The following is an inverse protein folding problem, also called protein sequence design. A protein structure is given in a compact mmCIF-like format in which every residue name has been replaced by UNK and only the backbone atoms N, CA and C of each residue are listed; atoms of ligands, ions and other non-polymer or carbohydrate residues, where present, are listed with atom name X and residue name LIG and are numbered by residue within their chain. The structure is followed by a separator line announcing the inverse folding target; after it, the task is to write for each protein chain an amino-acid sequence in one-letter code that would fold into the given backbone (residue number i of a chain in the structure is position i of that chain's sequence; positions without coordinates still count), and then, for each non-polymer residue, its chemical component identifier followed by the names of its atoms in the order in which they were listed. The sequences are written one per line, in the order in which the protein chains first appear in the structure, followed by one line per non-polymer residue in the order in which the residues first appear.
data_IF_356079651432
#
_entry.id   IF_356079651432
#
_cell.length_a   1.000
_cell.length_b   1.000
_cell.length_c   1.000
_cell.angle_alpha   90.00
_cell.angle_beta   90.00
_cell.angle_gamma   90.00
#
_symmetry.space_group_name_H-M   'P 1'
#
loop_
_entity.id
_entity.type
_entity.pdbx_description
1 polymer ?
#
# COMPACT_ATOMS: atom_id res chain seq x y z
N UNK A 1 41.67 1.16 -51.36
CA UNK A 1 40.88 0.97 -50.21
C UNK A 1 41.01 0.69 -49.12
N UNK A 2 40.69 1.78 -48.05
CA UNK A 2 41.27 2.04 -46.81
C UNK A 2 39.99 1.80 -46.09
N UNK A 3 40.05 0.37 -45.10
CA UNK A 3 39.36 -0.10 -44.18
C UNK A 3 39.92 -0.02 -42.64
N UNK A 4 39.42 1.02 -42.12
CA UNK A 4 39.31 1.78 -41.02
C UNK A 4 39.55 0.57 -40.08
N UNK A 5 39.98 0.42 -39.37
CA UNK A 5 39.52 -0.44 -37.78
C UNK A 5 39.22 0.14 -36.64
N UNK A 6 38.30 0.24 -36.57
CA UNK A 6 37.26 0.94 -35.48
C UNK A 6 37.69 0.11 -34.16
N UNK A 7 38.35 0.61 -33.34
CA UNK A 7 38.80 -0.36 -32.10
C UNK A 7 37.03 0.24 -30.88
N UNK A 8 36.63 -1.05 -30.95
CA UNK A 8 35.10 -0.73 -30.01
C UNK A 8 36.03 -0.67 -28.65
N UNK A 9 36.08 0.28 -27.87
CA UNK A 9 36.28 0.50 -26.74
C UNK A 9 35.30 -0.10 -25.90
N UNK A 10 34.83 -1.04 -25.64
CA UNK A 10 33.78 -1.37 -24.11
C UNK A 10 34.01 -1.16 -22.73
N UNK A 11 33.72 0.29 -22.47
CA UNK A 11 33.37 0.52 -21.03
C UNK A 11 32.46 -0.46 -20.50
N UNK A 12 32.99 -1.07 -19.74
CA UNK A 12 32.40 -2.12 -18.34
C UNK A 12 32.54 -1.10 -16.98
N UNK A 13 31.45 -0.50 -17.20
CA UNK A 13 31.28 0.23 -15.68
C UNK A 13 31.11 -0.83 -14.71
N UNK A 14 32.48 -1.18 -14.40
CA UNK A 14 32.06 -1.99 -12.90
C UNK A 14 31.70 -0.86 -11.67
N UNK A 15 30.47 -0.73 -11.47
CA UNK A 15 30.08 -0.03 -10.35
C UNK A 15 30.54 -0.90 -9.08
N UNK A 16 31.84 -0.24 -8.63
CA UNK A 16 31.62 -0.85 -7.31
C UNK A 16 30.66 -0.57 -5.95
N UNK A 17 30.02 -1.82 -6.11
CA UNK A 17 29.37 -1.64 -4.70
C UNK A 17 30.29 -1.69 -3.66
N UNK A 18 30.68 -0.62 -3.25
CA UNK A 18 31.51 -0.57 -1.51
C UNK A 18 30.22 -1.32 -0.88
N UNK A 19 30.89 -2.22 -0.03
CA UNK A 19 30.47 -2.99 1.21
C UNK A 19 29.32 -1.93 2.20
N UNK A 20 28.06 -2.31 1.86
CA UNK A 20 27.28 -1.69 2.58
C UNK A 20 27.34 -1.03 3.99
N UNK A 21 27.45 -0.03 4.78
CA UNK A 21 27.67 0.06 5.90
C UNK A 21 26.56 -0.64 6.75
N UNK A 22 26.93 -1.25 8.01
CA UNK A 22 25.97 -1.76 8.60
C UNK A 22 25.51 -1.23 9.66
N UNK A 23 24.32 -0.40 10.32
CA UNK A 23 23.97 -0.24 11.13
C UNK A 23 22.77 -1.12 12.25
N UNK A 24 23.58 -1.55 13.32
CA UNK A 24 22.25 -2.78 13.81
C UNK A 24 21.93 -1.66 15.29
N UNK A 25 20.57 -1.78 15.09
CA UNK A 25 19.73 -1.13 16.18
C UNK A 25 20.46 -1.25 17.70
N UNK A 26 21.26 -1.64 18.21
CA UNK A 26 21.79 -2.19 19.07
C UNK A 26 22.92 -1.13 19.42
N UNK A 27 23.47 -0.58 18.25
CA UNK A 27 24.72 0.28 18.57
C UNK A 27 23.79 1.55 18.74
N UNK A 28 22.49 1.69 19.04
CA UNK A 28 21.63 3.24 19.18
C UNK A 28 20.84 2.89 19.95
N UNK A 29 21.64 1.93 21.10
CA UNK A 29 20.84 1.52 22.14
C UNK A 29 19.19 0.80 22.28
N UNK A 30 18.84 0.18 20.79
CA UNK A 30 17.73 -0.79 20.79
C UNK A 30 17.97 -2.01 21.61
N UNK A 31 17.07 -2.56 21.92
CA UNK A 31 16.93 -4.07 22.89
C UNK A 31 15.55 -4.43 22.87
N UNK A 32 15.87 -5.75 22.75
CA UNK A 32 14.58 -6.67 22.38
C UNK A 32 13.81 -5.79 23.98
N UNK A 33 11.93 -6.32 23.62
CA UNK A 33 11.56 -5.55 24.57
C UNK A 33 11.58 -4.80 25.53
N UNK A 34 11.93 -3.56 24.72
CA UNK A 34 12.24 -2.01 24.55
C UNK A 34 12.02 -1.27 23.83
N UNK A 35 11.15 -0.42 23.77
CA UNK A 35 10.89 0.92 23.06
C UNK A 35 12.06 1.47 21.98
N UNK A 36 12.17 1.17 21.01
CA UNK A 36 13.09 1.26 19.88
C UNK A 36 13.35 2.78 19.02
N UNK A 37 11.95 3.69 19.36
CA UNK A 37 11.72 4.58 18.67
C UNK A 37 12.93 5.75 18.53
N UNK A 38 13.53 5.90 19.27
CA UNK A 38 14.86 6.83 19.76
C UNK A 38 15.98 6.33 19.22
N UNK A 39 15.86 4.83 19.19
CA UNK A 39 17.29 3.84 18.49
C UNK A 39 17.27 4.15 16.98
N UNK A 40 15.82 3.81 16.64
CA UNK A 40 15.81 3.94 15.28
C UNK A 40 16.00 5.46 14.59
N UNK A 41 15.17 6.72 15.07
CA UNK A 41 15.26 7.65 14.72
C UNK A 41 16.90 8.11 14.56
N UNK A 42 17.58 7.61 15.32
CA UNK A 42 19.20 7.96 15.76
C UNK A 42 19.97 6.98 14.45
N UNK A 43 19.31 5.62 14.07
CA UNK A 43 20.22 5.02 13.44
C UNK A 43 19.53 5.83 11.96
N UNK A 44 18.70 6.30 11.57
CA UNK A 44 17.79 6.87 10.50
C UNK A 44 18.68 7.97 9.97
N UNK A 45 18.89 8.70 10.93
CA UNK A 45 19.73 9.98 10.97
C UNK A 45 20.95 10.09 10.47
N UNK A 46 21.55 8.86 10.80
CA UNK A 46 22.95 8.56 10.47
C UNK A 46 22.80 8.10 8.92
N UNK A 47 22.33 7.11 9.04
CA UNK A 47 21.86 6.16 7.49
C UNK A 47 21.31 7.53 6.61
N UNK A 48 20.53 8.18 6.68
CA UNK A 48 20.34 9.18 5.97
C UNK A 48 21.23 10.26 5.50
N UNK A 49 22.32 10.42 5.84
CA UNK A 49 23.61 11.62 5.81
C UNK A 49 24.50 11.04 5.37
N UNK A 50 24.65 9.49 5.01
CA UNK A 50 25.88 8.99 4.41
C UNK A 50 26.00 8.76 2.92
N UNK A 51 27.12 9.30 2.68
CA UNK A 51 27.39 9.04 1.40
C UNK A 51 27.46 7.26 0.54
N UNK A 52 27.52 7.05 1.39
CA UNK A 52 27.25 5.75 0.65
C UNK A 52 26.32 4.48 1.15
N UNK A 53 25.80 3.70 0.59
CA UNK A 53 24.46 3.10 0.89
C UNK A 53 24.91 2.05 2.51
N UNK A 54 23.74 2.05 2.47
CA UNK A 54 23.39 2.24 4.37
C UNK A 54 22.58 0.94 4.50
N UNK A 55 22.51 0.44 5.37
CA UNK A 55 21.79 -0.98 5.66
C UNK A 55 21.54 -0.72 7.76
N UNK A 56 20.19 -0.50 7.72
CA UNK A 56 19.82 0.24 9.27
C UNK A 56 19.17 -2.07 9.33
N UNK A 57 19.52 -3.04 10.38
CA UNK A 57 19.46 -4.05 10.94
C UNK A 57 18.57 -3.64 12.45
N UNK A 58 17.17 -4.30 12.48
CA UNK A 58 16.68 -4.71 13.66
C UNK A 58 16.29 -6.32 13.43
N UNK A 59 17.45 -6.79 14.47
CA UNK A 59 17.40 -8.53 14.53
C UNK A 59 15.97 -8.50 14.93
N UNK A 60 16.00 -10.07 14.88
CA UNK A 60 14.75 -11.02 15.71
C UNK A 60 14.62 -10.73 17.01
N UNK A 61 13.62 -10.40 17.33
CA UNK A 61 13.25 -10.15 18.96
C UNK A 61 11.55 -9.29 18.76
N UNK A 62 11.21 -8.92 20.18
CA UNK A 62 9.85 -8.10 19.92
C UNK A 62 10.35 -6.27 20.55
N UNK A 63 10.05 -5.54 19.87
CA UNK A 63 10.17 -4.31 20.16
C UNK A 63 8.98 -3.42 20.15
N UNK A 64 9.04 -2.17 20.97
CA UNK A 64 8.25 -1.39 20.82
C UNK A 64 8.79 0.06 19.73
N UNK A 65 7.31 0.03 19.02
CA UNK A 65 8.02 1.70 18.03
C UNK A 65 6.65 2.43 18.60
N UNK A 66 6.83 3.89 19.22
CA UNK A 66 5.71 4.59 18.40
C UNK A 66 5.56 5.17 17.43
N UNK A 67 5.08 6.35 17.19
CA UNK A 67 5.12 7.40 15.58
C UNK A 67 6.49 7.40 15.45
N UNK A 68 6.52 7.33 14.19
CA UNK A 68 7.87 7.59 13.43
C UNK A 68 7.97 8.46 11.96
N UNK A 69 8.50 9.22 11.67
CA UNK A 69 8.25 9.81 10.12
C UNK A 69 9.88 9.55 9.60
N UNK A 70 9.96 8.75 9.26
CA UNK A 70 11.38 8.04 8.28
C UNK A 70 11.00 8.97 6.83
N UNK A 71 11.88 10.18 6.72
CA UNK A 71 12.16 11.30 6.43
C UNK A 71 13.05 11.40 5.54
N UNK A 72 13.23 11.67 4.38
CA UNK A 72 14.63 12.48 3.69
C UNK A 72 14.18 13.61 2.72
N UNK A 73 15.08 13.98 1.94
CA UNK A 73 16.00 13.45 1.44
C UNK A 73 16.84 13.19 2.01
N UNK A 74 17.47 11.69 1.50
CA UNK A 74 18.80 11.11 1.66
C UNK A 74 19.52 10.94 0.59
N UNK A 75 21.12 10.65 1.08
CA UNK A 75 21.98 10.73 -0.09
C UNK A 75 22.77 9.97 -0.73
N UNK A 76 22.19 8.64 -0.26
CA UNK A 76 22.87 6.92 -0.79
C UNK A 76 21.23 6.48 -0.65
N UNK A 77 21.29 5.44 -1.02
CA UNK A 77 20.10 4.20 -0.89
C UNK A 77 20.61 3.46 0.07
N UNK A 78 19.45 3.39 1.14
CA UNK A 78 18.84 3.11 2.27
C UNK A 78 18.22 1.39 2.56
N UNK A 79 18.51 0.33 3.32
CA UNK A 79 17.95 -0.57 3.17
C UNK A 79 17.62 -0.57 4.63
N UNK A 80 16.59 -0.82 5.14
CA UNK A 80 15.91 -1.01 6.24
C UNK A 80 15.22 -2.67 6.39
N UNK A 81 16.21 -3.95 7.04
CA UNK A 81 16.19 -5.33 7.32
C UNK A 81 16.14 -5.55 8.82
N UNK A 82 14.55 -5.51 9.19
CA UNK A 82 13.23 -5.86 9.88
C UNK A 82 12.99 -7.10 10.11
N UNK A 83 14.01 -8.25 11.27
CA UNK A 83 13.38 -9.21 10.88
C UNK A 83 12.63 -9.51 12.87
N UNK A 84 12.56 -8.63 13.65
CA UNK A 84 11.70 -8.36 14.42
C UNK A 84 10.49 -8.49 14.47
N UNK A 85 9.59 -8.68 15.49
CA UNK A 85 8.09 -7.97 15.86
C UNK A 85 8.01 -6.76 16.16
N UNK A 86 7.50 -5.64 15.61
CA UNK A 86 7.43 -4.15 16.05
C UNK A 86 6.50 -4.43 16.36
N UNK A 87 6.02 -3.34 17.70
CA UNK A 87 4.18 -3.50 18.38
C UNK A 87 4.10 -2.36 17.93
N UNK A 88 2.43 -1.82 17.49
CA UNK A 88 2.38 -0.04 17.62
C UNK A 88 2.22 -0.21 19.41
N UNK A 89 1.57 1.30 19.84
CA UNK A 89 0.70 1.58 21.39
C UNK A 89 -0.07 0.92 20.86
N UNK A 90 -0.61 0.39 21.89
CA UNK A 90 -2.07 -0.31 22.03
C UNK A 90 -2.96 0.85 22.24
N UNK A 91 -2.83 1.95 22.78
CA UNK A 91 -3.75 2.95 22.95
C UNK A 91 -3.55 4.04 21.68
N UNK A 92 -4.73 4.55 20.95
CA UNK A 92 -4.34 5.08 20.14
C UNK A 92 -3.97 6.89 20.25
N UNK A 93 -4.29 6.84 21.16
CA UNK A 93 -4.07 8.51 21.84
C UNK A 93 -2.69 8.45 22.05
N UNK A 94 -2.03 7.89 22.23
CA UNK A 94 -0.17 7.91 22.49
C UNK A 94 0.44 8.54 20.86
N UNK A 95 0.13 7.93 19.57
CA UNK A 95 -0.05 8.58 18.51
C UNK A 95 -0.17 9.73 18.04
N UNK A 96 -1.22 10.87 19.11
CA UNK A 96 -1.17 11.99 19.27
C UNK A 96 -1.76 12.84 17.35
N UNK A 97 -2.42 11.72 17.62
CA UNK A 97 -3.86 12.75 16.18
C UNK A 97 -2.67 12.46 15.16
N UNK A 98 -1.44 11.68 14.97
CA UNK A 98 -1.31 11.12 14.01
C UNK A 98 -1.94 10.14 13.13
N UNK A 99 -2.06 9.91 11.90
CA UNK A 99 -3.09 8.84 10.53
C UNK A 99 -1.79 7.78 10.19
N UNK A 100 -0.43 7.73 10.12
CA UNK A 100 0.29 6.80 9.62
C UNK A 100 1.19 6.46 10.84
N UNK A 101 1.27 5.37 10.92
CA UNK A 101 2.09 4.53 12.54
C UNK A 101 3.99 4.59 12.00
N UNK A 102 3.94 4.29 11.03
CA UNK A 102 5.49 4.15 10.45
C UNK A 102 5.05 4.91 9.02
N UNK A 103 5.86 6.64 9.07
CA UNK A 103 5.29 6.92 8.08
C UNK A 103 6.74 6.91 6.64
N UNK A 104 6.79 6.55 5.63
CA UNK A 104 7.98 7.08 4.95
C UNK A 104 7.41 8.31 4.12
N UNK A 105 8.31 9.08 3.89
CA UNK A 105 8.46 10.55 3.66
C UNK A 105 9.69 10.81 2.40
N UNK A 106 9.16 11.53 1.34
CA UNK A 106 10.57 12.08 0.68
C UNK A 106 11.68 11.25 0.26
N UNK A 107 11.35 9.98 -0.11
CA UNK A 107 12.65 9.33 -0.11
C UNK A 107 12.95 8.02 -1.66
N UNK A 108 13.86 8.31 -2.21
CA UNK A 108 14.22 7.45 -2.98
C UNK A 108 15.30 6.41 -2.77
N UNK A 109 14.93 5.34 -3.56
CA UNK A 109 15.97 4.05 -3.54
C UNK A 109 16.17 3.66 -1.96
N UNK A 110 14.71 3.29 -1.42
CA UNK A 110 14.49 2.78 0.30
C UNK A 110 14.23 1.29 -0.61
N UNK A 111 14.88 0.35 0.56
CA UNK A 111 14.40 -1.38 0.59
C UNK A 111 13.94 -1.53 1.68
N UNK A 112 12.77 -1.56 2.68
CA UNK A 112 12.26 -2.38 3.16
C UNK A 112 12.06 -3.67 3.55
N UNK A 113 13.00 -4.48 4.23
CA UNK A 113 13.07 -6.21 4.07
C UNK A 113 13.48 -6.83 5.02
N UNK A 114 13.20 -8.46 5.42
CA UNK A 114 13.55 -9.14 6.28
C UNK A 114 12.09 -10.11 6.33
N UNK A 115 11.79 -10.62 7.83
CA UNK A 115 10.72 -11.51 7.82
C UNK A 115 10.34 -10.67 8.98
N UNK A 116 10.28 -9.83 9.62
CA UNK A 116 9.37 -9.05 10.88
C UNK A 116 8.09 -8.56 10.32
N UNK A 117 7.41 -8.44 11.36
CA UNK A 117 6.13 -8.61 11.37
C UNK A 117 5.72 -6.92 12.08
N UNK A 118 4.92 -6.28 11.85
CA UNK A 118 4.59 -5.04 11.97
C UNK A 118 2.97 -5.28 12.51
N UNK A 119 2.91 -5.19 14.15
CA UNK A 119 1.81 -5.45 14.93
C UNK A 119 1.23 -3.76 15.45
N UNK A 120 0.18 -3.61 14.46
CA UNK A 120 -0.77 -2.23 14.66
C UNK A 120 -1.75 -2.78 16.18
N UNK A 121 -1.70 -3.51 16.64
CA UNK A 121 -2.30 -3.88 18.10
C UNK A 121 -3.59 -3.28 17.69
N UNK A 122 -4.79 -3.34 16.52
CA UNK A 122 -6.40 -3.10 16.20
C UNK A 122 -7.23 -3.68 16.67
N UNK A 123 -7.43 -4.91 17.61
CA UNK A 123 -8.34 -5.44 17.92
C UNK A 123 -9.13 -4.67 19.02
N UNK A 124 -8.62 -3.70 19.72
CA UNK A 124 -9.12 -2.96 21.10
C UNK A 124 -10.20 -1.99 20.18
N UNK A 125 -9.65 -1.51 19.44
CA UNK A 125 -10.22 -0.27 18.39
C UNK A 125 -11.26 -0.94 17.45
N UNK A 126 -11.44 -2.25 17.18
CA UNK A 126 -12.31 -2.55 15.89
C UNK A 126 -13.45 -3.16 17.30
N UNK A 127 -13.53 -3.65 18.18
CA UNK A 127 -14.22 -3.84 19.29
C UNK A 127 -14.70 -2.63 19.85
N UNK A 128 -14.80 -1.46 19.93
CA UNK A 128 -14.69 -0.59 20.17
C UNK A 128 -15.94 0.35 19.53
N UNK A 129 -15.48 0.19 18.36
CA UNK A 129 -16.36 0.73 16.73
C UNK A 129 -17.18 -0.57 15.90
N UNK A 130 -17.40 -1.46 16.64
CA UNK A 130 -18.13 -2.87 15.99
C UNK A 130 -19.82 -1.66 15.59
N UNK A 131 -19.94 -1.27 14.24
CA UNK A 131 -21.17 -0.83 13.75
C UNK A 131 -21.02 0.36 13.29
N UNK A 132 -19.97 0.81 13.05
CA UNK A 132 -19.36 2.07 12.21
C UNK A 132 -18.43 2.72 11.97
N UNK A 133 -18.17 3.31 10.71
CA UNK A 133 -16.93 3.36 10.39
C UNK A 133 -16.21 3.71 11.04
N UNK A 134 -14.35 3.01 11.07
CA UNK A 134 -13.36 3.42 11.96
C UNK A 134 -12.85 4.54 11.91
N UNK A 135 -13.68 5.24 10.83
CA UNK A 135 -13.03 7.44 10.68
C UNK A 135 -14.07 7.80 10.00
N UNK A 136 -14.95 8.58 10.65
CA UNK A 136 -15.82 9.22 9.92
C UNK A 136 -15.50 10.41 9.74
N UNK A 137 -14.28 11.10 9.52
CA UNK A 137 -13.88 12.51 9.00
C UNK A 137 -13.89 13.53 10.28
N UNK A 138 -14.68 13.41 11.14
CA UNK A 138 -14.92 14.19 12.68
C UNK A 138 -13.26 13.77 13.39
N UNK A 139 -12.92 14.71 14.06
CA UNK A 139 -11.60 14.58 14.96
C UNK A 139 -11.22 14.11 15.63
N UNK A 140 -12.16 13.14 16.79
CA UNK A 140 -12.42 12.53 17.61
C UNK A 140 -12.18 10.78 17.33
N UNK A 141 -12.30 10.46 16.48
CA UNK A 141 -11.79 8.88 16.04
C UNK A 141 -10.74 8.85 15.11
N UNK A 142 -9.18 9.04 15.33
CA UNK A 142 -8.38 9.53 14.40
C UNK A 142 -7.52 8.23 14.64
N UNK A 143 -7.53 6.99 13.49
CA UNK A 143 -6.69 5.85 13.96
C UNK A 143 -5.85 5.35 12.65
N UNK A 144 -5.00 5.01 12.94
CA UNK A 144 -3.96 5.32 12.42
C UNK A 144 -3.77 3.64 11.46
N UNK A 145 -3.10 3.87 10.38
CA UNK A 145 -2.21 3.36 9.34
C UNK A 145 -1.13 2.57 9.80
N UNK A 146 -0.91 1.22 9.82
CA UNK A 146 0.25 0.66 9.87
C UNK A 146 1.41 1.66 8.80
N UNK A 147 1.48 1.42 7.18
CA UNK A 147 2.65 2.44 6.70
C UNK A 147 1.75 3.25 5.83
N UNK A 148 2.25 4.34 5.82
CA UNK A 148 2.17 5.51 4.65
C UNK A 148 3.82 5.76 4.43
N UNK A 149 3.39 5.44 2.71
CA UNK A 149 4.47 6.15 1.79
C UNK A 149 4.24 7.12 0.88
N UNK A 150 4.50 8.01 1.61
CA UNK A 150 4.39 9.44 0.63
C UNK A 150 5.58 9.84 -0.25
N UNK A 151 5.59 10.12 -1.47
CA UNK A 151 5.93 10.83 -2.31
C UNK A 151 7.40 10.23 -1.95
N UNK A 152 7.02 8.70 -2.00
CA UNK A 152 8.21 7.79 -1.98
C UNK A 152 8.58 7.05 -3.98
N UNK A 153 10.07 7.03 -3.82
CA UNK A 153 10.39 6.87 -5.38
C UNK A 153 11.26 5.29 -5.53
N UNK A 154 10.84 4.36 -6.57
CA UNK A 154 12.46 3.26 -6.71
C UNK A 154 12.97 3.19 -5.78
N UNK A 155 11.63 1.94 -4.37
CA UNK A 155 11.18 1.56 -3.71
C UNK A 155 10.90 0.16 -3.73
N UNK A 156 11.40 -0.83 -2.68
CA UNK A 156 11.23 -2.43 -2.68
C UNK A 156 10.72 -2.35 -1.23
N UNK A 157 9.19 -3.00 -0.96
CA UNK A 157 9.26 -3.55 0.28
C UNK A 157 9.13 -4.87 0.28
N UNK A 158 9.58 -5.92 0.84
CA UNK A 158 9.99 -7.43 0.70
C UNK A 158 9.96 -8.45 1.95
N UNK A 159 9.37 -9.29 2.08
CA UNK A 159 9.04 -10.36 3.30
C UNK A 159 8.67 -9.67 4.47
N UNK A 160 8.33 -8.69 4.61
CA UNK A 160 7.37 -8.05 5.53
C UNK A 160 5.97 -8.51 5.55
N UNK A 161 5.72 -8.59 6.91
CA UNK A 161 3.94 -8.95 7.53
C UNK A 161 3.63 -7.66 8.47
N UNK A 162 2.38 -7.24 7.74
CA UNK A 162 1.84 -6.27 8.57
C UNK A 162 0.52 -6.52 9.20
N UNK A 163 -0.10 -6.80 10.24
CA UNK A 163 -0.50 -7.45 11.00
C UNK A 163 -1.13 -6.62 11.96
N UNK A 164 -2.64 -6.67 12.10
CA UNK A 164 -3.93 -6.13 13.00
C UNK A 164 -3.63 -4.78 12.86
N UNK A 165 -3.65 -3.92 11.58
CA UNK A 165 -3.74 -2.34 11.31
C UNK A 165 -5.05 -1.96 12.25
N UNK A 166 -5.18 -0.73 12.71
CA UNK A 166 -6.30 0.26 13.14
C UNK A 166 -7.07 0.63 12.25
N UNK A 167 -6.44 0.63 11.04
CA UNK A 167 -7.44 1.34 9.62
C UNK A 167 -7.14 0.55 8.86
N UNK A 168 -6.55 1.34 7.14
CA UNK A 168 -5.51 0.45 6.10
C UNK A 168 -4.09 -0.24 6.83
N UNK A 169 -4.26 -1.07 6.34
CA UNK A 169 -2.62 -1.65 6.46
C UNK A 169 -1.42 -0.86 5.83
N UNK A 170 -1.72 -0.25 4.78
CA UNK A 170 -0.53 0.16 3.91
C UNK A 170 -1.27 1.16 2.86
N UNK A 171 -0.87 2.34 3.05
CA UNK A 171 -0.97 3.80 2.38
C UNK A 171 0.18 4.10 1.14
N UNK A 172 -0.34 3.74 -0.08
CA UNK A 172 0.95 4.26 -1.24
C UNK A 172 0.58 5.79 -1.63
N UNK A 173 1.21 6.84 -1.59
CA UNK A 173 0.59 8.10 -2.14
C UNK A 173 1.44 8.40 -2.50
N UNK A 174 1.14 9.48 -3.98
CA UNK A 174 2.71 9.96 -4.91
C UNK A 174 3.73 9.48 -5.13
N UNK A 175 3.48 7.77 -5.31
CA UNK A 175 5.20 7.09 -5.24
C UNK A 175 5.22 6.66 -6.89
N UNK A 176 6.24 6.61 -7.31
CA UNK A 176 6.80 6.27 -8.17
C UNK A 176 7.97 4.84 -8.53
N UNK A 177 7.58 4.21 -9.16
CA UNK A 177 8.45 3.03 -9.48
C UNK A 177 8.57 1.80 -8.03
N UNK A 178 7.25 1.60 -7.77
CA UNK A 178 7.29 0.54 -6.11
C UNK A 178 6.85 -0.49 -5.91
N UNK A 179 7.50 -1.85 -5.97
CA UNK A 179 7.13 -2.75 -5.66
C UNK A 179 7.15 -3.27 -4.12
N UNK A 180 5.71 -4.00 -4.15
CA UNK A 180 5.75 -4.96 -2.90
C UNK A 180 6.11 -6.21 -3.55
N UNK A 181 7.00 -7.23 -2.61
CA UNK A 181 7.11 -8.50 -3.42
C UNK A 181 7.20 -9.57 -2.20
N UNK A 182 6.90 -10.18 -1.90
CA UNK A 182 6.28 -11.55 -0.90
C UNK A 182 5.56 -10.44 0.55
N UNK A 183 4.69 -9.63 0.27
CA UNK A 183 4.08 -8.88 1.43
C UNK A 183 3.24 -9.70 2.29
N UNK A 184 2.85 -9.62 3.05
CA UNK A 184 1.76 -10.57 3.60
C UNK A 184 1.04 -9.62 4.89
N UNK A 185 -0.49 -9.40 4.75
CA UNK A 185 -1.15 -8.55 5.43
C UNK A 185 -2.66 -9.77 6.25
N UNK A 186 -2.69 -9.51 7.47
CA UNK A 186 -3.10 -10.37 8.71
C UNK A 186 -4.29 -9.25 9.20
N UNK A 187 -5.85 -9.54 9.20
CA UNK A 187 -6.53 -8.53 9.72
C UNK A 187 -7.45 -9.76 9.76
N UNK A 188 -8.46 -9.85 10.75
CA UNK A 188 -9.71 -10.59 10.51
C UNK A 188 -11.26 -10.14 9.44
N UNK A 189 -12.13 -11.19 9.65
CA UNK A 189 -12.95 -10.91 8.53
C UNK A 189 -13.62 -9.28 9.19
N UNK A 190 -14.07 -9.27 9.80
CA UNK A 190 -14.59 -8.30 10.83
C UNK A 190 -14.36 -7.29 11.20
N UNK A 191 -12.80 -6.87 11.01
CA UNK A 191 -12.18 -5.62 11.13
C UNK A 191 -12.41 -4.65 9.90
N UNK A 192 -13.14 -3.40 10.78
CA UNK A 192 -13.81 -2.36 9.83
C UNK A 192 -12.58 -1.38 9.29
N UNK A 193 -12.88 -1.38 7.90
CA UNK A 193 -11.82 0.01 7.21
C UNK A 193 -10.40 -0.61 7.16
N UNK A 194 -9.96 -1.75 7.51
CA UNK A 194 -8.54 -1.95 7.62
C UNK A 194 -8.21 -2.48 6.09
N UNK A 195 -8.20 -1.88 5.23
CA UNK A 195 -8.01 -1.88 3.60
C UNK A 195 -6.28 -2.47 3.74
N UNK A 196 -6.22 -3.28 2.68
CA UNK A 196 -4.75 -3.99 2.77
C UNK A 196 -4.08 -2.75 2.02
N UNK A 197 -3.76 -2.73 0.69
CA UNK A 197 -2.95 -1.57 -0.09
C UNK A 197 -3.74 -0.50 -0.17
N UNK A 198 -3.81 0.92 0.04
CA UNK A 198 -4.34 1.80 -0.84
C UNK A 198 -3.86 2.52 -1.85
N UNK A 199 -3.87 2.34 -2.48
CA UNK A 199 -3.20 3.61 -3.66
C UNK A 199 -3.64 4.64 -3.98
N UNK A 200 -2.95 5.81 -4.28
CA UNK A 200 -3.68 6.95 -4.90
C UNK A 200 -2.28 7.84 -5.57
N UNK A 201 -2.46 8.73 -6.58
CA UNK A 201 -1.55 9.21 -6.98
C UNK A 201 -0.15 8.77 -7.33
N UNK A 202 -0.09 7.40 -7.73
CA UNK A 202 1.28 6.83 -7.72
C UNK A 202 1.22 5.79 -8.86
N UNK A 203 2.54 5.93 -9.99
CA UNK A 203 2.61 5.15 -10.97
C UNK A 203 3.67 4.19 -10.63
N UNK A 204 3.60 3.15 -11.49
CA UNK A 204 4.60 2.06 -11.72
C UNK A 204 4.85 1.06 -10.94
N UNK A 205 3.14 1.15 -10.33
CA UNK A 205 3.42 -0.10 -8.60
C UNK A 205 3.31 -1.68 -9.16
N UNK A 206 3.76 -1.84 -8.45
CA UNK A 206 4.01 -3.55 -8.45
C UNK A 206 3.34 -4.24 -7.09
N UNK A 207 2.77 -5.12 -7.24
CA UNK A 207 2.03 -5.88 -6.12
C UNK A 207 2.55 -7.46 -6.22
N UNK A 208 3.43 -8.04 -5.65
CA UNK A 208 3.53 -9.47 -6.49
C UNK A 208 3.40 -10.12 -5.18
N UNK A 209 3.58 -11.40 -5.50
CA UNK A 209 3.45 -12.92 -4.49
C UNK A 209 3.16 -12.60 -3.05
N UNK A 210 2.26 -11.80 -3.18
CA UNK A 210 1.39 -11.05 -1.57
C UNK A 210 0.37 -11.61 -1.36
N UNK A 211 0.22 -12.13 0.44
CA UNK A 211 -1.06 -12.50 0.56
C UNK A 211 -1.71 -11.70 1.53
N UNK A 212 -3.22 -11.10 1.30
CA UNK A 212 -3.93 -10.19 2.09
C UNK A 212 -5.21 -11.16 2.47
N UNK A 213 -5.35 -10.80 3.72
CA UNK A 213 -6.33 -11.51 4.64
C UNK A 213 -6.98 -9.76 5.43
N UNK A 214 -8.20 -9.56 5.23
CA UNK A 214 -8.71 -7.99 6.28
C UNK A 214 -10.23 -8.32 6.29
N UNK A 215 -11.31 -7.36 7.24
CA UNK A 215 -12.13 -6.98 6.76
C UNK A 215 -12.45 -5.94 5.65
N UNK A 216 -11.98 -5.28 4.54
CA UNK A 216 -12.01 -4.21 3.93
C UNK A 216 -11.70 -5.17 2.66
N UNK A 217 -11.12 -4.08 1.63
CA UNK A 217 -10.69 -4.13 0.29
C UNK A 217 -9.17 -4.66 0.54
N UNK A 218 -8.79 -5.63 0.00
CA UNK A 218 -7.19 -6.26 -0.48
C UNK A 218 -6.47 -5.21 -1.14
N UNK A 219 -7.20 -4.94 -2.13
CA UNK A 219 -6.10 -3.54 -2.74
C UNK A 219 -7.18 -2.66 -3.30
N UNK A 220 -7.09 -1.43 -3.06
CA UNK A 220 -7.97 -0.36 -3.33
C UNK A 220 -7.59 0.79 -4.07
N UNK A 221 -7.88 1.36 -5.04
CA UNK A 221 -7.00 1.81 -6.18
C UNK A 221 -7.73 3.60 -6.01
N UNK A 222 -7.09 4.39 -5.28
CA UNK A 222 -7.83 5.59 -5.98
C UNK A 222 -7.25 6.70 -6.99
N UNK A 223 -7.65 8.54 -7.17
CA UNK A 223 -7.34 8.71 -8.08
C UNK A 223 -6.00 8.79 -8.69
N UNK A 224 -5.50 9.13 -9.88
CA UNK A 224 -3.95 9.26 -10.37
C UNK A 224 -3.38 7.95 -10.24
N UNK A 225 -4.04 6.98 -10.12
CA UNK A 225 -3.16 5.52 -9.62
C UNK A 225 -3.02 5.08 -11.48
N UNK A 226 -1.62 5.17 -11.83
CA UNK A 226 -1.11 4.86 -13.22
C UNK A 226 -0.21 3.63 -13.34
N UNK A 227 -0.42 2.33 -14.23
CA UNK A 227 0.71 1.42 -14.42
C UNK A 227 0.64 0.80 -13.35
N UNK A 228 -0.80 0.15 -12.63
CA UNK A 228 -0.44 -0.87 -11.46
C UNK A 228 -0.52 -2.45 -12.02
N UNK A 229 0.55 -3.59 -11.23
CA UNK A 229 0.48 -4.35 -11.98
C UNK A 229 0.37 -5.24 -10.42
N UNK A 230 -0.65 -6.23 -10.44
CA UNK A 230 -1.32 -6.69 -9.07
C UNK A 230 -1.18 -8.29 -9.83
N UNK A 231 -0.17 -8.78 -9.04
CA UNK A 231 0.28 -10.28 -9.67
C UNK A 231 0.44 -11.42 -8.52
N UNK A 232 0.49 -12.56 -8.79
CA UNK A 232 0.25 -13.63 -7.99
C UNK A 232 -0.22 -13.30 -6.45
N UNK A 233 -1.61 -12.20 -6.40
CA UNK A 233 -1.90 -12.48 -4.91
C UNK A 233 -3.01 -12.90 -4.54
N UNK A 234 -3.23 -13.94 -3.69
CA UNK A 234 -4.06 -14.12 -2.74
C UNK A 234 -5.13 -13.33 -1.38
N UNK A 235 -6.11 -13.09 -2.34
CA UNK A 235 -6.48 -12.23 -1.03
C UNK A 235 -8.43 -12.39 -0.82
N UNK A 236 -8.37 -12.52 0.42
CA UNK A 236 -9.64 -13.09 1.63
C UNK A 236 -9.09 -13.14 2.80
N UNK A 237 -9.99 -13.38 3.34
CA UNK A 237 -10.94 -12.68 3.70
C UNK A 237 -10.99 -11.08 3.28
N UNK A 238 -12.37 -10.40 3.18
CA UNK A 238 -12.20 -9.03 2.54
C UNK A 238 -13.28 -8.68 1.65
N UNK A 239 -13.10 -7.14 0.85
CA UNK A 239 -14.16 -6.51 0.15
C UNK A 239 -13.62 -7.46 -1.19
N UNK A 240 -12.38 -7.37 -1.42
CA UNK A 240 -12.08 -7.91 -2.94
C UNK A 240 -10.61 -7.05 -3.24
N UNK A 241 -11.09 -7.13 -4.83
CA UNK A 241 -9.62 -5.47 -5.40
C UNK A 241 -10.94 -4.68 -6.19
N UNK A 242 -10.65 -3.44 -5.32
CA UNK A 242 -11.29 -2.48 -5.69
C UNK A 242 -11.12 -1.09 -6.77
N UNK A 243 -11.49 -0.54 -7.46
CA UNK A 243 -10.95 0.54 -8.51
C UNK A 243 -12.11 1.73 -7.83
N UNK A 244 -11.63 2.58 -6.76
CA UNK A 244 -12.69 3.75 -6.79
C UNK A 244 -12.75 3.37 -4.90
N UNK A 245 -13.31 4.34 -3.94
CA UNK A 245 -14.21 4.83 -5.07
C UNK A 245 -13.76 6.17 -5.72
N UNK A 246 -14.44 5.99 -7.12
CA UNK A 246 -13.77 8.00 -7.90
C UNK A 246 -15.21 8.63 -8.08
N UNK A 247 -14.85 9.95 -8.64
CA UNK A 247 -15.60 10.71 -9.28
C UNK A 247 -16.25 11.47 -7.91
N UNK A 248 -15.79 11.53 -6.64
CA UNK A 248 -16.29 12.45 -5.66
C UNK A 248 -15.95 13.64 -5.59
N UNK A 249 -14.42 14.15 -5.62
CA UNK A 249 -13.79 15.26 -5.99
C UNK A 249 -13.42 15.74 -7.79
N UNK A 250 -14.24 16.85 -8.20
CA UNK A 250 -13.52 17.46 -9.28
C UNK A 250 -11.94 17.55 -9.81
N UNK A 251 -10.84 17.29 -8.43
CA UNK A 251 -10.17 17.70 -8.42
C UNK A 251 -9.27 15.79 -8.68
N UNK A 252 -10.15 14.86 -8.98
CA UNK A 252 -9.72 13.74 -9.33
C UNK A 252 -8.94 13.33 -10.62
N UNK A 253 -7.92 12.90 -10.43
CA UNK A 253 -7.35 12.25 -12.12
C UNK A 253 -7.29 10.87 -12.45
N UNK A 254 -7.20 10.62 -14.03
CA UNK A 254 -7.19 9.43 -14.20
C UNK A 254 -6.94 8.59 -13.15
N UNK A 255 -7.75 7.42 -13.67
CA UNK A 255 -6.72 5.57 -13.64
C UNK A 255 -7.01 4.88 -14.58
N UNK A 256 -5.67 4.49 -15.06
CA UNK A 256 -4.53 4.09 -16.70
C UNK A 256 -4.07 2.62 -15.79
N UNK A 257 -4.18 1.18 -17.35
CA UNK A 257 -3.67 0.80 -17.05
C UNK A 257 -3.35 0.01 -15.44
N UNK A 258 -4.38 -0.91 -15.72
CA UNK A 258 -4.35 -1.70 -14.04
C UNK A 258 -4.52 -3.08 -14.96
N UNK A 259 -3.62 -3.83 -14.37
CA UNK A 259 -3.44 -5.12 -14.57
C UNK A 259 -3.62 -5.84 -13.17
N UNK A 260 -4.71 -6.88 -13.15
CA UNK A 260 -4.61 -7.72 -12.15
C UNK A 260 -5.12 -9.15 -12.82
N UNK A 261 -3.61 -10.01 -12.04
CA UNK A 261 -3.33 -11.26 -12.82
C UNK A 261 -2.92 -12.42 -11.92
N UNK A 262 -3.49 -13.78 -11.64
CA UNK A 262 -2.90 -14.78 -11.77
C UNK A 262 -3.41 -14.81 -10.17
N UNK A 263 -4.78 -14.46 -10.01
CA UNK A 263 -4.72 -13.66 -8.39
C UNK A 263 -6.00 -14.80 -7.94
N UNK A 264 -5.97 -15.28 -6.84
CA UNK A 264 -7.16 -15.75 -5.89
C UNK A 264 -7.90 -15.61 -4.69
N UNK A 265 -9.30 -15.11 -5.40
CA UNK A 265 -10.20 -14.40 -4.38
C UNK A 265 -10.85 -15.40 -3.47
N UNK A 266 -10.89 -15.26 -2.05
CA UNK A 266 -11.36 -16.43 -1.56
C UNK A 266 -12.58 -15.61 -0.20
N UNK A 267 -13.69 -16.30 -0.15
CA UNK A 267 -14.61 -15.63 0.81
C UNK A 267 -14.63 -14.08 1.10
N UNK A 268 -14.16 -13.38 -0.28
CA UNK A 268 -14.53 -11.99 -0.13
C UNK A 268 -16.00 -11.38 -0.75
N UNK A 269 -16.60 -10.20 -0.35
CA UNK A 269 -17.65 -9.51 -0.32
C UNK A 269 -17.65 -9.28 -2.53
N UNK A 270 -16.35 -8.96 -2.72
CA UNK A 270 -16.78 -9.08 -4.24
C UNK A 270 -15.31 -9.79 -5.11
N UNK A 271 -15.19 -9.86 -5.86
CA UNK A 271 -14.33 -10.07 -6.78
C UNK A 271 -13.48 -8.76 -7.12
N UNK A 272 -14.06 -8.39 -8.52
CA UNK A 272 -13.76 -7.32 -8.64
C UNK A 272 -14.32 -5.96 -8.73
N UNK A 273 -14.03 -5.17 -8.60
CA UNK A 273 -15.09 -3.46 -7.98
C UNK A 273 -14.68 -2.83 -8.52
N UNK A 274 -15.60 -2.09 -9.16
CA UNK A 274 -15.15 -0.73 -9.53
C UNK A 274 -16.43 0.37 -9.39
N UNK A 275 -15.96 1.30 -8.31
CA UNK A 275 -17.04 2.29 -7.57
C UNK A 275 -17.04 3.47 -7.90
N UNK A 276 -17.81 4.03 -8.92
CA UNK A 276 -18.27 5.65 -8.97
C UNK A 276 -19.21 6.11 -8.47
N UNK A 277 -19.28 7.90 -7.75
CA UNK A 277 -19.98 8.26 -7.55
C UNK A 277 -21.08 8.80 -8.84
N UNK A 278 -22.26 9.21 -8.22
CA UNK A 278 -23.18 9.68 -9.26
C UNK A 278 -22.89 10.82 -10.45
N UNK A 279 -22.73 11.89 -9.21
CA UNK A 279 -22.93 13.09 -9.63
C UNK A 279 -22.15 14.07 -9.55
N UNK A 280 -20.72 14.23 -9.97
CA UNK A 280 -19.80 14.64 -10.39
C UNK A 280 -19.14 15.30 -11.65
N UNK A 281 -19.02 16.35 -12.42
CA UNK A 281 -18.82 16.48 -13.25
C UNK A 281 -16.73 16.51 -13.12
N UNK A 282 -16.21 15.11 -13.15
CA UNK A 282 -15.24 14.72 -14.21
C UNK A 282 -14.92 14.29 -15.45
N UNK A 283 -14.02 14.94 -16.05
CA UNK A 283 -13.71 14.03 -17.18
C UNK A 283 -12.87 12.96 -17.00
N UNK A 284 -13.38 12.35 -15.86
CA UNK A 284 -12.39 11.25 -15.01
C UNK A 284 -12.24 10.10 -15.94
N UNK A 285 -11.34 9.73 -16.12
CA UNK A 285 -11.50 8.21 -17.29
C UNK A 285 -10.58 7.05 -16.29
N UNK A 286 -11.24 6.27 -16.49
CA UNK A 286 -10.91 5.09 -16.09
C UNK A 286 -10.51 3.77 -16.97
N UNK A 287 -9.41 3.72 -17.75
CA UNK A 287 -9.38 3.04 -18.89
C UNK A 287 -8.46 1.70 -18.66
N UNK A 288 -7.90 0.78 -19.52
CA UNK A 288 -7.10 -0.10 -19.25
C UNK A 288 -7.20 -0.94 -18.54
N UNK A 289 -8.20 -1.83 -18.18
CA UNK A 289 -8.40 -2.29 -16.90
C UNK A 289 -8.21 -3.64 -17.39
N UNK A 290 -7.53 -4.96 -17.16
CA UNK A 290 -7.16 -6.19 -17.16
C UNK A 290 -7.19 -6.70 -16.25
N UNK A 291 -8.27 -7.66 -15.95
CA UNK A 291 -8.67 -8.62 -14.99
C UNK A 291 -7.87 -9.94 -15.53
N UNK A 292 -6.83 -10.60 -15.89
CA UNK A 292 -6.55 -11.87 -15.98
C UNK A 292 -6.11 -13.40 -15.23
N UNK A 293 -6.82 -14.76 -15.75
CA UNK A 293 -6.99 -15.56 -14.43
C UNK A 293 -7.12 -15.83 -13.14
N UNK A 294 -7.77 -14.75 -12.97
CA UNK A 294 -8.62 -14.47 -11.42
C UNK A 294 -9.57 -16.21 -11.03
N UNK A 295 -9.27 -16.38 -9.95
CA UNK A 295 -9.89 -17.72 -9.44
C UNK A 295 -10.91 -17.04 -8.40
N UNK A 296 -12.02 -17.26 -8.09
CA UNK A 296 -12.68 -16.59 -6.72
C UNK A 296 -13.49 -18.11 -6.81
N UNK A 297 -13.17 -17.99 -5.45
CA UNK A 297 -13.82 -18.84 -4.69
C UNK A 297 -14.84 -18.39 -3.33
N UNK A 298 -15.74 -19.14 -3.04
CA UNK A 298 -17.24 -18.73 -2.20
C UNK A 298 -17.19 -17.24 -2.48
N UNK A 299 -16.93 -16.37 -3.59
CA UNK A 299 -16.95 -15.01 -3.54
C UNK A 299 -18.41 -14.09 -3.89
N UNK A 300 -19.09 -13.34 -3.21
CA UNK A 300 -20.36 -13.13 -3.03
C UNK A 300 -20.81 -12.15 -4.63
N UNK A 301 -19.93 -11.43 -4.54
CA UNK A 301 -20.43 -10.64 -6.14
C UNK A 301 -18.75 -10.93 -7.01
N UNK A 302 -18.87 -11.88 -7.64
CA UNK A 302 -17.62 -11.90 -9.04
C UNK A 302 -16.98 -10.71 -9.77
N UNK A 303 -18.21 -9.55 -9.95
CA UNK A 303 -17.66 -8.64 -10.98
C UNK A 303 -18.79 -7.92 -10.22
N UNK A 304 -18.61 -6.52 -9.88
CA UNK A 304 -19.39 -5.59 -9.67
C UNK A 304 -18.87 -4.07 -10.33
N UNK A 305 -19.55 -3.33 -11.15
CA UNK A 305 -19.22 -1.81 -11.61
C UNK A 305 -20.61 -1.05 -10.84
N UNK A 306 -19.91 -0.50 -10.07
CA UNK A 306 -21.26 0.65 -9.53
C UNK A 306 -21.02 2.01 -10.19
N UNK A 307 -21.55 2.43 -10.88
CA UNK A 307 -21.59 3.53 -11.33
C UNK A 307 -22.32 4.96 -10.32
N UNK A 308 -23.28 4.08 -8.94
CA UNK A 308 -23.99 5.22 -8.36
C UNK A 308 -23.63 4.85 -6.89
N UNK A 309 -22.21 4.75 -6.46
CA UNK A 309 -21.74 4.31 -5.31
C UNK A 309 -22.05 5.63 -4.26
N UNK A 310 -22.53 5.21 -3.20
CA UNK A 310 -23.31 6.49 -2.94
C UNK A 310 -23.14 5.89 -1.04
N UNK A 311 -22.25 5.91 -0.67
CA UNK A 311 -22.45 5.44 0.66
C UNK A 311 -23.18 5.95 1.99
N UNK A 312 -23.85 4.98 2.27
CA UNK A 312 -24.55 6.45 3.65
C UNK A 312 -25.45 7.12 3.04
N UNK A 313 -25.95 6.98 1.99
CA UNK A 313 -27.37 7.73 1.06
C UNK A 313 -26.54 9.27 1.21
N UNK A 314 -24.61 9.68 1.37
CA UNK A 314 -24.39 11.17 1.03
C UNK A 314 -24.13 11.28 -0.08
N UNK A 315 -24.70 11.06 -1.04
CA UNK A 315 -24.85 11.94 -2.45
C UNK A 315 -25.61 12.52 -2.85
N UNK A 316 -25.58 13.80 -3.74
CA UNK A 316 -26.56 14.46 -4.06
C UNK A 316 -27.37 13.79 -5.12
N UNK A 317 -28.31 12.69 -5.16
CA UNK A 317 -29.31 12.08 -6.39
C UNK A 317 -30.38 12.90 -7.02
N UNK A 318 -30.13 14.37 -6.91
CA UNK A 318 -31.46 14.74 -7.09
C UNK A 318 -31.13 15.88 -8.40
N UNK A 319 -30.26 15.34 -9.57
CA UNK A 319 -30.14 16.00 -10.56
C UNK A 319 -30.68 14.96 -11.98
N UNK A 320 -31.62 14.24 -12.20
CA UNK A 320 -32.44 14.16 -13.60
C UNK A 320 -32.29 15.05 -14.34
N UNK A 321 -31.40 15.51 -15.03
CA UNK A 321 -31.27 15.85 -16.41
C UNK A 321 -30.22 16.39 -17.01
N UNK A 322 -28.90 16.01 -17.89
CA UNK A 322 -28.68 15.81 -19.20
C UNK A 322 -27.36 14.68 -19.53
N UNK A 323 -28.23 14.14 -21.08
CA UNK A 323 -27.60 13.43 -21.40
C UNK A 323 -25.98 13.89 -21.71
N UNK A 324 -24.90 13.87 -20.69
CA UNK A 324 -23.59 13.73 -20.96
C UNK A 324 -23.30 13.11 -19.69
N UNK A 325 -22.97 11.70 -19.30
CA UNK A 325 -21.97 11.03 -18.47
C UNK A 325 -20.97 10.47 -18.78
N UNK A 326 -19.84 10.86 -18.72
CA UNK A 326 -18.69 10.41 -19.15
C UNK A 326 -17.63 10.18 -18.44
N UNK A 327 -17.77 9.58 -17.40
CA UNK A 327 -17.08 8.80 -16.69
C UNK A 327 -17.02 7.41 -17.82
N UNK A 328 -15.62 7.15 -18.23
CA UNK A 328 -15.77 6.48 -19.48
C UNK A 328 -14.34 5.39 -18.36
N UNK A 329 -15.52 3.87 -18.99
CA UNK A 329 -14.93 3.02 -18.83
C UNK A 329 -14.47 2.29 -20.26
N UNK A 330 -13.55 2.01 -20.35
CA UNK A 330 -13.10 1.60 -21.76
C UNK A 330 -11.92 0.69 -21.49
N UNK A 331 -11.67 -0.23 -22.65
CA UNK A 331 -10.53 -1.36 -22.52
C UNK A 331 -10.93 -2.46 -21.60
N UNK A 332 -12.29 -3.12 -20.78
CA UNK A 332 -12.28 -3.76 -19.42
C UNK A 332 -12.25 -5.29 -20.69
N UNK A 333 -11.01 -6.23 -20.06
CA UNK A 333 -11.04 -7.17 -20.56
C UNK A 333 -10.85 -8.68 -19.00
N UNK A 334 -11.85 -8.99 -19.40
CA UNK A 334 -11.45 -10.72 -18.18
C UNK A 334 -11.40 -11.42 -18.32
N UNK A 335 -10.76 -12.44 -17.64
CA UNK A 335 -10.79 -13.87 -18.11
C UNK A 335 -10.96 -14.25 -16.12
N UNK A 336 -12.03 -15.00 -15.46
CA UNK A 336 -12.50 -15.57 -14.55
C UNK A 336 -12.53 -16.67 -14.38
N UNK A 337 -12.17 -17.58 -13.15
CA UNK A 337 -12.97 -18.98 -12.65
C UNK A 337 -13.99 -18.63 -11.70
N UNK A 338 -14.92 -18.58 -11.64
CA UNK A 338 -15.94 -18.58 -10.57
C UNK A 338 -16.49 -20.21 -9.76
N UNK A 339 -15.39 -20.20 -8.53
CA UNK A 339 -15.86 -21.51 -8.11
C UNK A 339 -16.67 -21.48 -6.65
N UNK A 340 -17.97 -21.89 -6.87
CA UNK A 340 -19.01 -21.79 -5.99
C UNK A 340 -19.18 -23.34 -5.68
N UNK A 341 -19.28 -23.41 -4.12
CA UNK A 341 -19.99 -24.34 -3.60
C UNK A 341 -21.48 -24.85 -3.07
#
# INVERSE_FOLDING_TARGET
MNFNIAIIVSFLFLAEYGAAQVLDISKFGGSPNSDITQAFANAWKEACTSTTAVKIVIPAGTYKLNVIDVKGPCKAPIEIQVDGTIQAPSNQDEIKGETQWVKFSYLHSLTLSGKGVFDGQGANVWKQKAGGPAWSGKKSNKVFMNFGFNFVNDTIVHGITSKDSKNFHVLVFGCHNFTFDDFTIIAPKDSPNTDGIHLGKSTDVKILNTNIGTGDDCVSVGDGTKNLIVQNVNCGPGHGISIGSLGKFTTEENVEGVLIKNCTLTETDNGVRVKTWPNEPATLTITDLHFEDIIMVNVRNPVIIDQEYCPWNQCNKKEKLLLVKLMQLDQIAMCLNIVTK
#
